data_IF_809343013238
#
_entry.id   IF_809343013238
#
_cell.length_a   1.000
_cell.length_b   1.000
_cell.length_c   1.000
_cell.angle_alpha   90.00
_cell.angle_beta   90.00
_cell.angle_gamma   90.00
#
_symmetry.space_group_name_H-M   'P 1'
#
loop_
_entity.id
_entity.type
_entity.pdbx_description
1 polymer ?
#
# COMPACT_ATOMS: atom_id res chain seq x y z
N UNK A 1 -7.85 -11.40 -37.11
CA UNK A 1 -7.19 -10.31 -37.00
C UNK A 1 -7.77 -9.40 -36.34
N UNK A 2 -9.40 -9.49 -35.97
CA UNK A 2 -9.98 -8.13 -34.73
C UNK A 2 -9.32 -7.94 -33.64
N UNK A 3 -8.96 -9.21 -32.89
CA UNK A 3 -8.44 -9.32 -31.95
C UNK A 3 -7.20 -8.38 -31.33
N UNK A 4 -6.20 -8.18 -32.79
CA UNK A 4 -5.10 -7.60 -32.72
C UNK A 4 -5.14 -5.78 -32.47
N UNK A 5 -6.44 -5.47 -32.94
CA UNK A 5 -6.64 -3.75 -32.57
C UNK A 5 -7.37 -3.49 -31.83
N UNK A 6 -8.05 -4.59 -30.86
CA UNK A 6 -8.28 -4.60 -29.18
C UNK A 6 -7.27 -4.66 -27.65
N UNK A 7 -6.60 -5.31 -28.16
CA UNK A 7 -5.58 -6.46 -27.15
C UNK A 7 -4.98 -4.78 -26.61
N UNK A 8 -4.44 -4.24 -27.99
CA UNK A 8 -3.53 -2.75 -27.35
C UNK A 8 -4.27 -1.82 -26.53
N UNK A 9 -5.00 -2.01 -26.37
CA UNK A 9 -6.31 -1.03 -25.53
C UNK A 9 -6.14 -1.41 -24.36
N UNK A 10 -6.58 -2.37 -24.15
CA UNK A 10 -6.64 -3.44 -22.74
C UNK A 10 -5.55 -3.53 -22.33
N UNK A 11 -4.40 -3.62 -22.92
CA UNK A 11 -2.76 -3.49 -22.14
C UNK A 11 -2.76 -2.25 -21.84
N UNK A 12 -2.81 -1.38 -22.60
CA UNK A 12 -2.48 -0.49 -21.91
C UNK A 12 -3.45 0.20 -20.42
N UNK A 13 -4.95 0.13 -20.28
CA UNK A 13 -5.71 0.03 -19.38
C UNK A 13 -4.88 -0.81 -18.62
N UNK A 14 -4.55 -2.40 -18.40
CA UNK A 14 -4.47 -3.16 -17.57
C UNK A 14 -3.07 -2.15 -16.75
N UNK A 15 -1.77 -2.34 -17.49
CA UNK A 15 -0.41 -1.65 -17.46
C UNK A 15 -0.72 0.03 -16.41
N UNK A 16 -1.73 0.74 -16.88
CA UNK A 16 -1.81 1.64 -16.01
C UNK A 16 -3.11 1.44 -14.49
N UNK A 17 -3.29 0.50 -14.54
CA UNK A 17 -4.40 0.13 -13.15
C UNK A 17 -3.36 -0.39 -12.32
N UNK A 18 -2.16 -1.47 -13.44
CA UNK A 18 -1.04 -2.17 -12.23
C UNK A 18 -0.28 -1.14 -11.84
N UNK A 19 0.15 0.03 -12.73
CA UNK A 19 1.14 0.98 -12.14
C UNK A 19 0.54 1.88 -11.27
N UNK A 20 -0.38 2.09 -10.92
CA UNK A 20 -1.02 2.97 -10.21
C UNK A 20 -1.56 2.61 -8.41
N UNK A 21 -1.57 0.86 -8.71
CA UNK A 21 -1.65 -0.21 -7.49
C UNK A 21 -0.13 0.16 -7.01
N UNK A 22 0.99 -0.68 -7.49
CA UNK A 22 2.31 0.05 -7.36
C UNK A 22 3.13 1.03 -6.70
N UNK A 23 2.50 2.29 -7.49
CA UNK A 23 2.52 3.75 -6.82
C UNK A 23 2.10 3.79 -5.76
N UNK A 24 1.22 3.83 -5.45
CA UNK A 24 0.38 4.12 -4.06
C UNK A 24 0.61 2.98 -2.78
N UNK A 25 1.53 1.66 -3.44
CA UNK A 25 2.09 0.69 -2.60
C UNK A 25 3.95 1.44 -1.81
N UNK A 26 3.90 1.68 -3.00
CA UNK A 26 4.98 2.26 -3.00
C UNK A 26 5.42 3.92 -2.42
N UNK A 27 4.39 4.45 -2.60
CA UNK A 27 4.62 5.70 -1.91
C UNK A 27 4.44 5.88 -0.46
N UNK A 28 3.04 5.11 -0.18
CA UNK A 28 3.22 4.62 1.42
C UNK A 28 3.46 4.19 2.19
N UNK A 29 4.36 3.10 1.50
CA UNK A 29 5.89 2.62 2.29
C UNK A 29 7.28 3.88 2.75
N UNK A 30 7.42 4.77 1.56
CA UNK A 30 8.44 5.54 1.64
C UNK A 30 7.69 6.47 2.29
N UNK A 31 7.12 6.94 2.74
CA UNK A 31 5.82 8.21 3.83
C UNK A 31 6.10 8.01 5.10
N UNK A 32 5.68 6.83 5.29
CA UNK A 32 5.42 6.07 6.28
C UNK A 32 6.47 4.90 7.19
N UNK A 33 7.25 4.54 6.70
CA UNK A 33 8.44 3.08 7.02
C UNK A 33 7.42 2.09 6.63
N UNK A 34 6.35 2.05 6.81
CA UNK A 34 5.65 0.72 6.94
C UNK A 34 5.09 0.31 5.65
N UNK A 35 4.68 -1.04 5.51
CA UNK A 35 3.49 -1.06 4.21
C UNK A 35 1.99 -0.94 5.07
N UNK A 36 1.19 -0.66 4.08
CA UNK A 36 0.24 -0.21 4.14
C UNK A 36 -0.55 -1.43 4.76
N UNK A 37 -1.57 -1.49 5.78
CA UNK A 37 -2.52 -2.45 6.81
C UNK A 37 -4.02 -2.33 6.09
N UNK A 38 -4.38 -3.09 5.32
CA UNK A 38 -5.79 -3.18 4.91
C UNK A 38 -6.84 -4.12 6.08
N UNK A 39 -7.79 -3.65 6.55
CA UNK A 39 -8.55 -4.77 7.16
C UNK A 39 -8.57 -4.13 8.84
N UNK A 40 -7.58 -3.12 8.82
CA UNK A 40 -7.53 -2.64 10.12
C UNK A 40 -8.96 -2.73 11.27
N UNK A 41 -9.23 -2.88 11.70
CA UNK A 41 -10.47 -2.67 12.95
C UNK A 41 -10.01 -1.86 14.02
N UNK A 42 -10.90 -1.45 15.02
CA UNK A 42 -11.01 -0.55 16.45
C UNK A 42 -9.50 -0.83 17.11
N UNK A 43 -9.31 -2.57 17.14
CA UNK A 43 -8.48 -2.97 17.99
C UNK A 43 -7.22 -2.79 17.59
N UNK A 44 -6.93 -3.23 15.78
CA UNK A 44 -5.48 -3.40 15.55
C UNK A 44 -4.83 -2.18 15.94
N UNK A 45 -5.99 -1.39 15.76
CA UNK A 45 -5.28 0.43 15.56
C UNK A 45 -4.72 0.84 17.49
N UNK A 46 -5.29 0.51 18.32
CA UNK A 46 -5.21 0.43 19.60
C UNK A 46 -4.10 -0.17 19.71
N UNK A 47 -4.09 -1.24 19.45
CA UNK A 47 -2.63 -2.25 19.28
C UNK A 47 -1.21 -1.68 18.91
N UNK A 48 -1.54 -1.28 17.48
CA UNK A 48 -0.80 -0.39 16.88
C UNK A 48 0.14 0.90 17.49
N UNK A 49 -1.06 1.86 17.93
CA UNK A 49 -0.49 2.78 18.81
C UNK A 49 -0.18 2.48 19.82
N UNK A 50 -0.63 1.41 20.66
CA UNK A 50 0.21 0.75 22.12
C UNK A 50 1.98 0.05 21.66
N UNK A 51 2.12 -0.58 20.95
CA UNK A 51 3.18 -0.58 20.13
C UNK A 51 4.22 0.48 19.99
N UNK A 52 3.60 0.97 19.13
CA UNK A 52 4.61 2.65 19.42
C UNK A 52 4.71 3.05 20.24
N UNK A 53 4.07 3.38 21.17
CA UNK A 53 4.32 4.08 23.00
C UNK A 53 5.37 3.18 23.06
N UNK A 54 5.63 2.20 23.46
CA UNK A 54 6.09 1.00 24.03
C UNK A 54 7.78 1.05 23.50
N UNK A 55 7.62 0.86 21.79
CA UNK A 55 8.47 1.35 21.24
C UNK A 55 9.77 2.32 21.19
N UNK A 56 8.85 3.75 21.36
CA UNK A 56 9.49 5.19 21.73
C UNK A 56 9.93 4.78 23.26
N UNK A 57 9.30 4.63 24.16
CA UNK A 57 9.75 4.24 26.05
C UNK A 57 10.92 3.34 25.47
N UNK A 58 11.10 2.55 24.45
CA UNK A 58 12.56 1.49 25.04
C UNK A 58 13.78 2.16 24.25
N UNK A 59 13.15 2.97 23.39
CA UNK A 59 14.59 4.05 22.65
C UNK A 59 14.94 5.07 23.42
N UNK A 60 14.02 5.81 23.74
CA UNK A 60 14.45 7.08 25.03
C UNK A 60 15.33 6.84 26.34
N UNK A 61 15.46 5.10 26.59
CA UNK A 61 16.28 4.42 27.80
C UNK A 61 17.36 4.02 27.16
#
# INVERSE_FOLDING_TARGET
MAWAEVVPSLVIVTVAVASMGLLQGVFHRLATGERRRVGQDRWDRLLYERDRRLEAERVGK
#
